data_IF_494888917718
#
_entry.id   IF_494888917718
#
_cell.length_a   1.000
_cell.length_b   1.000
_cell.length_c   1.000
_cell.angle_alpha   90.00
_cell.angle_beta   90.00
_cell.angle_gamma   90.00
#
_symmetry.space_group_name_H-M   'P 1'
#
loop_
_entity.id
_entity.type
_entity.pdbx_description
1 polymer ?
#
# COMPACT_ATOMS: atom_id res chain seq x y z
N UNK A 1 12.71 -13.48 -9.52
CA UNK A 1 11.87 -12.92 -9.45
C UNK A 1 11.55 -12.44 -9.23
N UNK A 2 11.29 -12.23 -8.94
CA UNK A 2 10.14 -11.66 -9.18
C UNK A 2 10.04 -10.46 -8.46
N UNK A 3 9.45 -9.62 -8.56
CA UNK A 3 9.20 -8.07 -8.18
C UNK A 3 8.24 -8.78 -7.11
N UNK A 4 7.97 -9.37 -6.50
CA UNK A 4 7.18 -9.57 -4.91
C UNK A 4 7.46 -9.70 -4.34
N UNK A 5 8.69 -9.67 -4.25
CA UNK A 5 9.30 -9.90 -2.65
C UNK A 5 9.84 -8.16 -2.41
N UNK A 6 9.81 -7.02 -3.65
CA UNK A 6 9.89 -6.07 -3.98
C UNK A 6 8.55 -5.55 -3.60
N UNK A 7 7.69 -5.74 -3.95
CA UNK A 7 6.41 -5.66 -4.26
C UNK A 7 5.78 -4.98 -2.81
N UNK A 8 6.10 -6.28 -2.00
CA UNK A 8 6.07 -6.29 -0.71
C UNK A 8 6.41 -5.15 0.22
N UNK A 9 8.12 -4.78 -0.14
CA UNK A 9 8.55 -3.98 0.66
C UNK A 9 8.24 -2.48 0.22
N UNK A 10 7.72 -2.26 -1.07
CA UNK A 10 7.29 -0.85 -1.75
C UNK A 10 5.52 -0.78 -0.68
N UNK A 11 5.02 -2.12 -0.48
CA UNK A 11 3.56 -1.77 0.50
C UNK A 11 4.22 -1.27 2.00
N UNK A 12 5.02 -1.30 2.49
CA UNK A 12 5.60 -1.35 3.57
C UNK A 12 6.42 0.39 3.62
N UNK A 13 7.14 0.43 2.64
CA UNK A 13 7.47 1.91 2.24
C UNK A 13 6.54 3.05 2.29
N UNK A 14 5.72 2.30 1.46
CA UNK A 14 4.51 3.10 1.40
C UNK A 14 3.60 3.56 2.43
N UNK A 15 3.89 2.58 3.50
CA UNK A 15 2.63 2.89 4.91
C UNK A 15 3.68 3.52 5.71
N UNK A 16 4.93 3.38 5.66
CA UNK A 16 5.63 4.43 6.25
C UNK A 16 5.52 5.98 6.09
N UNK A 17 5.56 6.15 4.74
CA UNK A 17 5.37 7.38 4.39
C UNK A 17 3.97 8.41 4.73
N UNK A 18 2.87 7.09 4.56
CA UNK A 18 1.95 7.74 4.66
C UNK A 18 1.59 7.76 6.55
N UNK A 19 2.29 7.31 7.32
CA UNK A 19 2.62 7.47 8.96
C UNK A 19 2.14 9.09 9.50
N UNK A 20 3.19 9.53 8.70
CA UNK A 20 3.21 11.27 8.45
C UNK A 20 1.61 11.98 8.39
N UNK A 21 1.53 11.61 7.13
CA UNK A 21 0.16 12.52 6.35
C UNK A 21 -0.71 12.13 7.06
N UNK A 22 -0.96 10.61 8.16
CA UNK A 22 -1.81 10.43 9.00
C UNK A 22 -2.30 11.22 10.39
N UNK A 23 -0.90 11.31 11.00
CA UNK A 23 -0.85 11.92 12.32
C UNK A 23 -1.34 13.30 11.91
N UNK A 24 -0.77 14.05 10.57
CA UNK A 24 -1.29 15.52 9.96
C UNK A 24 -2.41 15.81 9.89
N UNK A 25 -3.18 14.69 9.77
CA UNK A 25 -4.82 14.66 9.30
C UNK A 25 -5.65 14.81 10.49
N UNK A 26 -4.97 13.69 11.30
CA UNK A 26 -6.21 13.34 12.69
C UNK A 26 -5.59 14.29 13.74
N UNK A 27 -4.59 14.80 13.74
CA UNK A 27 -3.97 15.73 14.23
C UNK A 27 -4.47 17.04 14.25
N UNK A 28 -3.91 17.79 13.01
CA UNK A 28 -4.11 18.97 12.95
C UNK A 28 -5.17 19.35 11.47
N UNK A 29 -6.04 18.51 11.58
CA UNK A 29 -7.31 18.75 10.32
C UNK A 29 -7.00 19.05 9.42
N UNK A 30 -5.26 18.54 8.49
CA UNK A 30 -4.54 18.58 7.25
C UNK A 30 -5.65 18.34 5.99
N UNK A 31 -6.48 18.24 5.26
CA UNK A 31 -7.02 17.84 4.61
C UNK A 31 -6.16 17.47 3.43
N UNK A 32 -5.28 17.98 2.91
CA UNK A 32 -4.24 17.91 1.63
C UNK A 32 -3.91 16.30 2.17
N UNK A 33 -3.54 16.43 3.86
CA UNK A 33 -3.01 14.71 4.07
C UNK A 33 -3.56 13.82 3.80
N UNK A 34 -5.04 14.25 4.17
CA UNK A 34 -6.30 13.44 4.51
C UNK A 34 -6.20 12.65 2.69
N UNK A 35 -6.44 13.85 1.52
CA UNK A 35 -6.33 13.28 -0.06
C UNK A 35 -5.39 12.58 0.12
N UNK A 36 -3.75 12.06 0.33
CA UNK A 36 -2.50 11.71 0.31
C UNK A 36 -2.73 10.44 0.79
N UNK A 37 -3.60 10.52 1.87
CA UNK A 37 -3.73 9.03 2.96
C UNK A 37 -4.65 8.11 2.13
N UNK A 38 -5.91 8.58 1.22
CA UNK A 38 -6.77 8.07 0.50
C UNK A 38 -6.11 7.69 -0.66
N UNK A 39 -5.18 8.56 -1.60
CA UNK A 39 -4.91 7.66 -2.47
C UNK A 39 -3.64 6.33 -2.18
N UNK A 40 -3.16 6.86 -1.32
CA UNK A 40 -2.07 5.88 -0.91
C UNK A 40 -2.83 4.25 -0.71
N UNK A 41 -3.95 4.54 -0.07
CA UNK A 41 -4.79 3.62 0.14
C UNK A 41 -5.06 2.93 -1.07
N UNK A 42 -5.48 3.61 -2.12
CA UNK A 42 -5.77 3.18 -3.41
C UNK A 42 -4.70 2.53 -4.18
N UNK A 43 -3.25 2.77 -3.92
CA UNK A 43 -2.19 2.24 -4.07
C UNK A 43 -2.18 0.35 -3.85
N UNK A 44 -2.34 1.17 -2.16
CA UNK A 44 -2.20 -0.06 -1.39
C UNK A 44 -3.06 -1.76 -2.15
N UNK A 45 -4.28 -1.29 -1.83
CA UNK A 45 -5.67 -1.67 -2.39
C UNK A 45 -4.72 -2.74 -3.93
N UNK A 46 -4.57 -1.54 -4.64
CA UNK A 46 -4.76 -2.37 -5.77
C UNK A 46 -3.16 -3.29 -5.82
N UNK A 47 -2.12 -2.84 -4.67
CA UNK A 47 -0.93 -3.97 -4.82
C UNK A 47 -1.49 -4.93 -4.49
N UNK A 48 -2.08 -4.93 -3.00
CA UNK A 48 -2.58 -6.16 -2.59
C UNK A 48 -3.31 -6.95 -3.50
N UNK A 49 -4.18 -6.55 -4.23
CA UNK A 49 -5.00 -7.38 -4.87
C UNK A 49 -4.36 -8.08 -5.84
N UNK A 50 -2.79 -7.31 -6.48
CA UNK A 50 -1.91 -8.21 -7.17
C UNK A 50 -1.08 -9.07 -6.56
N UNK A 51 -0.94 -9.32 -5.61
CA UNK A 51 -0.05 -9.97 -4.57
C UNK A 51 -1.25 -11.34 -4.50
N UNK A 52 -2.31 -11.03 -3.98
CA UNK A 52 -3.22 -12.12 -3.94
C UNK A 52 -3.44 -12.84 -5.33
N UNK A 53 -3.69 -12.27 -6.32
CA UNK A 53 -3.74 -13.15 -7.89
C UNK A 53 -2.51 -14.07 -7.50
N UNK A 54 -1.38 -12.88 -8.02
CA UNK A 54 -0.28 -13.94 -7.44
C UNK A 54 0.48 -14.95 -6.82
N UNK A 55 -0.38 -15.15 -5.55
CA UNK A 55 -0.50 -16.36 -4.51
C UNK A 55 -1.04 -17.10 -5.43
N UNK A 56 -2.18 -16.73 -5.64
CA UNK A 56 -3.52 -17.99 -6.34
C UNK A 56 -2.68 -18.65 -7.22
N UNK A 57 -2.10 -17.60 -8.55
CA UNK A 57 -1.35 -18.58 -9.29
C UNK A 57 -0.18 -19.03 -8.76
N UNK A 58 0.51 -18.60 -8.07
CA UNK A 58 1.97 -19.89 -7.75
C UNK A 58 1.23 -21.24 -7.02
N UNK A 59 -0.04 -21.02 -6.72
CA UNK A 59 -0.13 -22.39 -5.74
C UNK A 59 -0.91 -22.90 -7.05
N UNK A 60 -1.78 -22.38 -7.64
CA UNK A 60 -2.05 -23.44 -9.10
C UNK A 60 -1.36 -23.80 -10.06
N UNK A 61 -0.51 -23.52 -10.04
CA UNK A 61 0.70 -24.27 -10.46
C UNK A 61 1.78 -25.11 -9.87
N UNK A 62 1.42 -25.22 -8.91
CA UNK A 62 2.11 -26.33 -7.96
C UNK A 62 1.32 -27.90 -8.11
#
# INVERSE_FOLDING_TARGET
>A
MDSMPSTLDDMISLLKSVRTDYDKFYNSNNSAAGTRIRKAMQEIKNTAHSVRQHVQTTKNER
#
